data_IF_685514515222
#
_entry.id   IF_685514515222
#
_cell.length_a   1.000
_cell.length_b   1.000
_cell.length_c   1.000
_cell.angle_alpha   90.00
_cell.angle_beta   90.00
_cell.angle_gamma   90.00
#
_symmetry.space_group_name_H-M   'P 1'
#
loop_
_entity.id
_entity.type
_entity.pdbx_description
1 polymer ?
#
# COMPACT_ATOMS: atom_id res chain seq x y z
N UNK A 1 -16.27 -10.28 0.72
CA UNK A 1 -16.78 -8.51 0.16
C UNK A 1 -15.94 -7.42 0.78
N UNK A 2 -14.53 -6.93 1.00
CA UNK A 2 -14.46 -6.07 1.43
C UNK A 2 -15.46 -4.47 0.13
N UNK A 3 -16.26 -3.93 1.59
CA UNK A 3 -16.74 -2.53 0.97
C UNK A 3 -15.78 -1.78 0.51
N UNK A 4 -16.18 -1.24 -0.55
CA UNK A 4 -15.34 -0.47 -1.85
C UNK A 4 -15.58 0.60 -1.57
N UNK A 5 -14.61 1.59 -0.88
CA UNK A 5 -14.75 3.37 -0.33
C UNK A 5 -15.29 3.92 -1.18
N UNK A 6 -16.15 5.20 -1.24
CA UNK A 6 -16.55 6.42 -1.64
C UNK A 6 -15.30 6.81 -2.20
N UNK A 7 -15.50 7.61 -2.97
CA UNK A 7 -14.13 8.60 -3.18
C UNK A 7 -14.08 9.89 -2.12
N UNK A 8 -15.02 10.14 -1.94
CA UNK A 8 -15.29 11.42 -0.81
C UNK A 8 -14.41 10.78 0.66
N UNK A 9 -14.24 9.43 1.28
CA UNK A 9 -14.03 8.56 1.60
C UNK A 9 -12.48 8.39 1.80
N UNK A 10 -11.98 7.91 0.53
CA UNK A 10 -10.84 8.13 0.21
C UNK A 10 -9.93 9.26 -0.06
N UNK A 11 -10.98 10.40 -0.74
CA UNK A 11 -10.47 11.89 -0.10
C UNK A 11 -9.73 12.52 1.59
N UNK A 12 -10.64 11.73 2.16
CA UNK A 12 -10.56 11.75 3.84
C UNK A 12 -9.31 11.16 4.40
N UNK A 13 -9.14 9.58 3.62
CA UNK A 13 -7.76 8.89 4.53
C UNK A 13 -6.74 10.06 3.23
N UNK A 14 -6.70 10.58 2.45
CA UNK A 14 -5.75 11.16 1.56
C UNK A 14 -5.44 12.69 2.33
N UNK A 15 -6.19 13.21 2.81
CA UNK A 15 -6.27 14.96 3.97
C UNK A 15 -5.93 14.07 5.05
N UNK A 16 -5.80 12.80 5.81
CA UNK A 16 -5.51 12.24 7.06
C UNK A 16 -3.80 12.57 7.04
N UNK A 17 -3.50 11.50 6.04
CA UNK A 17 -2.20 10.92 5.50
C UNK A 17 -1.33 11.87 5.73
N UNK A 18 -1.76 13.82 4.68
CA UNK A 18 -0.83 14.37 3.93
C UNK A 18 -1.72 16.23 4.99
N UNK A 19 -1.99 15.74 6.17
CA UNK A 19 -2.58 16.89 6.80
C UNK A 19 -1.01 17.94 7.35
N UNK A 20 0.27 17.53 7.49
CA UNK A 20 1.13 18.26 7.75
C UNK A 20 2.13 18.02 6.61
N UNK A 21 1.76 17.65 5.42
CA UNK A 21 2.85 18.00 4.03
C UNK A 21 2.04 19.11 3.29
N UNK A 22 3.86 20.15 2.85
CA UNK A 22 4.01 20.85 1.89
C UNK A 22 4.79 20.54 0.74
N UNK A 23 4.61 19.22 0.27
CA UNK A 23 5.19 19.32 -1.18
C UNK A 23 4.88 17.64 -1.35
N UNK A 24 5.16 17.20 -2.35
CA UNK A 24 4.79 15.99 -3.16
C UNK A 24 5.60 14.91 -2.02
N UNK A 25 6.54 14.95 -1.93
CA UNK A 25 7.78 13.71 -1.20
C UNK A 25 7.12 13.70 0.22
N UNK A 26 6.67 14.79 1.11
CA UNK A 26 6.30 14.91 2.18
C UNK A 26 4.77 14.00 1.79
N UNK A 27 4.16 14.42 1.04
CA UNK A 27 2.65 14.05 1.28
C UNK A 27 2.92 12.01 0.91
N UNK A 28 3.53 12.10 -0.11
CA UNK A 28 4.21 10.35 -0.02
C UNK A 28 4.87 10.04 1.28
N UNK A 29 5.63 10.32 2.14
CA UNK A 29 5.87 10.21 3.00
C UNK A 29 5.12 9.78 4.36
N UNK A 30 3.63 10.27 4.56
CA UNK A 30 2.94 10.43 5.31
C UNK A 30 2.01 9.16 4.43
N UNK A 31 1.75 8.94 3.55
CA UNK A 31 0.84 7.65 3.07
C UNK A 31 1.50 6.76 2.87
N UNK A 32 2.81 6.92 2.64
CA UNK A 32 4.05 5.42 3.44
C UNK A 32 3.71 5.17 4.31
N UNK A 33 3.88 6.19 5.19
CA UNK A 33 3.65 5.86 6.82
C UNK A 33 2.22 5.07 7.32
N UNK A 34 1.23 6.02 6.73
CA UNK A 34 -0.15 5.34 6.80
C UNK A 34 -0.13 3.99 6.57
N UNK A 35 0.17 3.37 5.15
CA UNK A 35 0.16 2.34 4.86
C UNK A 35 1.20 1.15 6.07
N UNK A 36 2.50 1.85 5.91
CA UNK A 36 3.40 0.96 6.78
C UNK A 36 2.69 0.40 8.36
N UNK A 37 1.85 1.59 8.60
CA UNK A 37 1.02 1.38 10.39
C UNK A 37 0.04 0.45 10.30
N UNK A 38 -0.95 0.50 9.37
CA UNK A 38 -2.18 -0.06 9.42
C UNK A 38 -2.36 -1.37 8.79
N UNK A 39 -1.17 -1.56 7.24
CA UNK A 39 -1.54 -2.74 6.28
C UNK A 39 -1.09 -3.67 7.23
N UNK A 40 -1.87 -4.91 7.56
CA UNK A 40 -1.89 -5.65 8.57
C UNK A 40 -0.89 -6.70 7.64
N UNK A 41 0.74 -7.18 8.06
CA UNK A 41 1.66 -8.24 7.58
C UNK A 41 1.59 -9.06 8.67
N UNK A 42 2.10 -10.47 8.34
CA UNK A 42 2.63 -10.49 6.66
C UNK A 42 1.20 -11.09 6.37
N UNK A 43 1.12 -11.43 4.98
CA UNK A 43 -0.26 -12.14 4.23
C UNK A 43 0.40 -13.05 3.30
N UNK A 44 -0.68 -13.53 2.38
CA UNK A 44 -0.12 -14.29 0.89
C UNK A 44 -1.12 -13.66 0.02
N UNK A 45 -0.39 -13.46 -1.28
CA UNK A 45 -0.75 -13.23 -2.35
C UNK A 45 -0.57 -14.06 -3.61
N UNK A 46 -1.28 -13.77 -4.64
CA UNK A 46 -0.48 -14.55 -6.46
C UNK A 46 0.21 -13.14 -7.08
N UNK A 47 1.28 -12.95 -7.22
CA UNK A 47 1.73 -12.55 -8.27
C UNK A 47 2.22 -13.37 -9.48
N UNK A 48 1.83 -12.85 -10.56
CA UNK A 48 1.73 -13.09 -11.64
C UNK A 48 1.68 -14.94 -12.02
N UNK A 49 0.70 -15.58 -11.12
CA UNK A 49 0.16 -17.28 -11.01
C UNK A 49 1.78 -17.52 -10.01
N UNK A 50 2.26 -16.71 -9.07
CA UNK A 50 3.38 -17.56 -8.08
C UNK A 50 2.73 -16.81 -6.48
N UNK A 51 2.47 -17.93 -5.56
CA UNK A 51 1.93 -17.46 -4.40
C UNK A 51 3.37 -16.87 -3.59
N UNK A 52 3.44 -15.50 -2.63
CA UNK A 52 3.56 -15.11 -1.98
C UNK A 52 4.12 -14.54 -1.45
N UNK A 53 4.19 -14.36 0.32
CA UNK A 53 4.10 -13.47 0.94
C UNK A 53 4.59 -12.03 1.39
N UNK A 54 3.42 -11.32 1.40
CA UNK A 54 4.06 -9.87 2.14
C UNK A 54 4.54 -9.51 3.24
N UNK A 55 5.87 -8.98 3.37
CA UNK A 55 6.23 -9.34 4.78
C UNK A 55 6.32 -7.13 5.22
N UNK A 56 6.60 -6.89 4.32
CA UNK A 56 6.01 -5.29 5.00
C UNK A 56 5.64 -4.47 3.50
N UNK A 57 5.72 -3.04 3.69
CA UNK A 57 6.38 -2.04 2.41
C UNK A 57 7.20 -1.17 3.20
N UNK A 58 8.11 -0.84 1.80
CA UNK A 58 9.48 0.00 1.52
C UNK A 58 9.14 1.22 0.85
N UNK A 59 9.57 2.23 1.41
CA UNK A 59 9.67 3.43 0.38
C UNK A 59 11.07 3.23 -0.12
N UNK A 60 11.01 3.09 -1.40
CA UNK A 60 12.16 2.83 -2.38
C UNK A 60 12.32 4.61 -3.11
N UNK A 61 14.05 4.85 -3.13
CA UNK A 61 14.43 5.91 -4.04
C UNK A 61 13.24 6.18 -5.18
N UNK A 62 13.30 6.84 -5.65
CA UNK A 62 12.40 7.43 -6.92
C UNK A 62 11.02 7.67 -6.44
N UNK A 63 10.36 7.73 -4.96
CA UNK A 63 9.02 8.28 -4.81
C UNK A 63 7.91 6.79 -4.86
N UNK A 64 8.38 5.71 -4.59
CA UNK A 64 7.59 4.60 -5.01
C UNK A 64 7.44 3.44 -3.82
N UNK A 65 6.58 3.79 -3.26
CA UNK A 65 5.95 2.50 -1.99
C UNK A 65 5.92 1.35 -2.76
N UNK A 66 6.70 0.11 -2.12
CA UNK A 66 6.15 -1.16 -2.89
C UNK A 66 5.80 -2.12 -1.40
N UNK A 67 5.89 -3.37 -1.46
CA UNK A 67 5.74 -4.16 -1.09
C UNK A 67 6.76 -5.38 -1.13
N UNK A 68 7.50 -5.85 -0.07
CA UNK A 68 8.29 -7.00 0.08
C UNK A 68 7.66 -7.87 0.09
N UNK A 69 8.09 -8.59 -0.98
CA UNK A 69 7.46 -9.87 -1.42
C UNK A 69 8.94 -11.18 -1.08
N UNK A 70 8.13 -12.02 -0.51
CA UNK A 70 9.45 -13.29 -0.28
C UNK A 70 8.57 -14.63 -0.46
N UNK A 71 9.42 -15.72 -1.13
CA UNK A 71 9.06 -16.94 -1.53
C UNK A 71 10.43 -18.14 -1.51
N UNK A 72 10.03 -18.90 -0.49
CA UNK A 72 11.69 -19.32 -0.08
C UNK A 72 12.69 -18.61 0.04
N UNK A 73 13.58 -18.66 -0.53
CA UNK A 73 15.17 -18.25 -0.66
C UNK A 73 14.62 -16.47 -1.52
N UNK A 74 14.01 -16.05 -2.19
CA UNK A 74 13.77 -15.57 -3.35
C UNK A 74 13.00 -14.03 -2.36
N UNK A 75 13.68 -13.02 -2.30
CA UNK A 75 12.83 -11.64 -1.85
C UNK A 75 13.31 -10.66 -3.40
N UNK A 76 11.74 -10.14 -3.24
CA UNK A 76 11.52 -8.80 -4.47
C UNK A 76 10.41 -7.98 -4.11
N UNK A 77 10.72 -6.45 -3.92
CA UNK A 77 10.16 -5.33 -4.32
C UNK A 77 9.01 -5.28 -5.26
N UNK A 78 7.58 -5.09 -4.91
CA UNK A 78 6.95 -5.27 -6.25
C UNK A 78 5.69 -3.73 -5.84
N UNK A 79 5.71 -2.85 -6.49
CA UNK A 79 5.03 -1.18 -6.67
C UNK A 79 3.84 -1.80 -5.76
N UNK A 80 3.21 -0.91 -4.93
CA UNK A 80 2.33 -1.09 -3.89
C UNK A 80 1.17 -1.38 -4.65
N UNK A 81 0.85 -0.66 -5.46
CA UNK A 81 -0.23 -0.61 -6.70
C UNK A 81 -0.22 -1.59 -7.74
N UNK A 82 0.88 -1.99 -8.00
CA UNK A 82 0.56 -3.46 -8.84
C UNK A 82 0.37 -4.72 -8.34
N UNK A 83 0.27 -4.65 -6.67
CA UNK A 83 0.47 -5.90 -6.18
C UNK A 83 -1.03 -6.03 -5.64
N UNK A 84 -1.66 -7.28 -6.45
CA UNK A 84 -2.66 -8.04 -6.45
C UNK A 84 -3.03 -8.03 -4.87
N UNK A 85 -4.30 -8.26 -4.45
CA UNK A 85 -4.74 -8.08 -3.00
C UNK A 85 -5.30 -9.46 -2.92
N UNK A 86 -5.43 -10.40 -1.91
CA UNK A 86 -6.22 -11.58 -1.87
C UNK A 86 -7.49 -10.90 -1.64
N UNK A 87 -8.92 -11.84 -1.47
CA UNK A 87 -10.04 -11.56 -1.29
C UNK A 87 -9.95 -12.69 -0.08
N UNK A 88 -10.68 -12.31 1.15
CA UNK A 88 -10.62 -10.83 1.97
C UNK A 88 -9.05 -10.17 1.71
N UNK A 89 -9.40 -9.30 1.73
CA UNK A 89 -7.94 -8.03 1.80
C UNK A 89 -7.74 -7.98 3.08
N UNK A 90 -6.56 -7.82 3.21
CA UNK A 90 -5.91 -7.43 4.42
C UNK A 90 -6.47 -6.07 5.04
N UNK A 91 -6.62 -6.07 6.54
CA UNK A 91 -7.13 -4.87 7.07
C UNK A 91 -5.78 -4.12 6.96
N UNK A 92 -6.42 -2.22 6.70
CA UNK A 92 -5.77 -1.11 6.57
C UNK A 92 -5.32 -1.42 4.86
N UNK A 93 -5.70 -2.36 3.56
CA UNK A 93 -5.72 -2.14 2.31
C UNK A 93 -6.48 -0.79 2.04
N UNK A 94 -7.11 -0.62 2.80
CA UNK A 94 -7.77 0.76 2.20
C UNK A 94 -6.99 2.44 2.05
N UNK A 95 -5.61 1.73 2.58
CA UNK A 95 -4.70 3.22 2.41
C UNK A 95 -3.74 2.87 1.17
N UNK A 96 -3.61 1.27 1.04
CA UNK A 96 -3.48 1.19 -0.65
C UNK A 96 -4.00 1.68 -1.72
N UNK A 97 -5.37 1.78 -1.13
CA UNK A 97 -6.76 2.64 -2.27
C UNK A 97 -6.45 4.05 -1.88
N UNK A 98 -6.16 4.52 -0.98
CA UNK A 98 -6.28 6.30 -0.59
C UNK A 98 -4.80 6.19 -1.06
N UNK A 99 -3.82 6.07 -0.98
CA UNK A 99 -2.40 6.01 -2.33
C UNK A 99 -2.61 6.04 -4.04
N UNK A 100 -3.47 5.15 -4.18
CA UNK A 100 -4.18 5.05 -5.62
C UNK A 100 -4.93 6.20 -5.88
N UNK A 101 -5.47 6.82 -4.79
CA UNK A 101 -6.29 8.52 -5.43
C UNK A 101 -5.57 9.08 -5.50
N UNK A 102 -4.72 9.51 -4.24
CA UNK A 102 -3.50 10.36 -4.28
C UNK A 102 -3.28 11.13 -5.52
N UNK A 103 -2.66 9.65 -5.93
CA UNK A 103 -1.87 9.65 -7.41
C UNK A 103 -0.83 10.88 -7.60
N UNK A 104 0.47 10.43 -7.44
CA UNK A 104 0.93 11.48 -8.91
C UNK A 104 0.84 11.37 -10.38
#
# INVERSE_FOLDING_TARGET
MGKQLSKAQLDELVAQATVDAYDDEEQLTGLFTMIAEHLAVPFETVVLGVKVTVKKVDLLPGSRIAAVCTRDRHRQAIGILDLPLPDPAPEGAEWIEAYRRWGP
#
